data_IF_093204869311
#
_entry.id   IF_093204869311
#
_cell.length_a   1.000
_cell.length_b   1.000
_cell.length_c   1.000
_cell.angle_alpha   90.00
_cell.angle_beta   90.00
_cell.angle_gamma   90.00
#
_symmetry.space_group_name_H-M   'P 1'
#
loop_
_entity.id
_entity.type
_entity.pdbx_description
1 polymer ?
#
# COMPACT_ATOMS: atom_id res chain seq x y z
N UNK A 1 -3.38 -14.28 8.79
CA UNK A 1 -4.08 -15.26 9.19
C UNK A 1 -3.79 -16.65 7.78
N UNK A 2 -3.13 -17.56 7.58
CA UNK A 2 -3.36 -18.64 6.73
C UNK A 2 -4.78 -18.89 5.94
N UNK A 3 -5.04 -18.73 4.94
CA UNK A 3 -5.82 -19.41 4.69
C UNK A 3 -5.80 -19.46 2.42
N UNK A 4 -6.47 -21.04 2.52
CA UNK A 4 -6.05 -20.98 1.36
C UNK A 4 -4.79 -21.09 0.84
N UNK A 5 -4.07 -21.27 1.44
CA UNK A 5 -2.49 -21.57 0.82
C UNK A 5 -1.47 -20.20 0.65
N UNK A 6 -2.44 -19.25 1.61
CA UNK A 6 -1.78 -17.31 1.06
C UNK A 6 -2.26 -17.21 2.87
N UNK A 7 -1.24 -16.12 3.09
CA UNK A 7 -1.03 -15.12 4.25
C UNK A 7 -2.27 -14.46 3.68
N UNK A 8 -3.54 -14.41 4.47
CA UNK A 8 -4.54 -13.08 4.24
C UNK A 8 -4.51 -11.97 5.35
N UNK A 9 -4.79 -10.69 5.36
CA UNK A 9 -5.09 -9.72 6.52
C UNK A 9 -5.92 -10.29 7.45
N UNK A 10 -6.19 -9.64 8.44
CA UNK A 10 -7.26 -9.86 9.56
C UNK A 10 -7.76 -8.12 9.81
N UNK A 11 -6.65 -8.07 10.34
CA UNK A 11 -6.67 -6.23 10.71
C UNK A 11 -5.15 -5.22 10.33
N UNK A 12 -5.50 -4.21 9.69
CA UNK A 12 -4.53 -3.19 9.16
C UNK A 12 -4.72 -2.28 10.25
N UNK A 13 -3.51 -1.59 10.88
CA UNK A 13 -3.75 -0.03 11.56
C UNK A 13 -2.35 0.59 11.48
N UNK A 14 -2.76 1.80 10.73
CA UNK A 14 -1.33 2.88 10.73
C UNK A 14 -1.71 3.93 11.42
N UNK A 15 -0.56 5.04 11.40
CA UNK A 15 -0.69 6.02 12.18
C UNK A 15 0.27 6.66 11.60
N UNK A 16 0.71 7.58 11.14
CA UNK A 16 1.99 8.93 11.02
C UNK A 16 1.62 10.16 11.02
N UNK A 17 2.80 10.53 11.63
CA UNK A 17 2.19 12.53 12.02
C UNK A 17 3.91 13.04 11.32
N UNK A 18 3.35 13.61 10.21
CA UNK A 18 4.76 14.27 9.45
C UNK A 18 4.42 16.01 9.29
N UNK A 19 5.10 16.79 9.78
CA UNK A 19 5.51 17.75 10.65
C UNK A 19 4.06 18.77 11.57
N UNK A 20 3.40 17.76 12.46
CA UNK A 20 2.52 17.56 13.04
C UNK A 20 1.04 17.07 12.82
N UNK A 21 1.14 16.79 11.32
CA UNK A 21 -0.18 16.39 10.70
C UNK A 21 -0.66 14.92 10.83
N UNK A 22 -1.19 14.60 11.29
CA UNK A 22 -1.68 13.18 11.47
C UNK A 22 -2.35 12.43 10.40
N UNK A 23 -2.41 11.19 10.62
CA UNK A 23 -2.77 10.35 9.36
C UNK A 23 -2.71 8.87 10.03
N UNK A 24 -4.21 8.71 10.36
CA UNK A 24 -4.50 7.11 10.40
C UNK A 24 -5.53 6.31 9.47
N UNK A 25 -5.16 5.13 9.79
CA UNK A 25 -5.96 4.11 9.00
C UNK A 25 -6.08 3.34 9.31
N UNK A 26 -7.29 2.47 9.52
CA UNK A 26 -7.73 0.79 10.39
C UNK A 26 -8.11 0.47 9.25
N UNK A 27 -8.47 -0.93 8.94
CA UNK A 27 -8.94 -1.40 7.90
C UNK A 27 -9.28 -2.86 8.75
N UNK A 28 -10.57 -3.29 8.64
CA UNK A 28 -11.20 -4.72 9.06
C UNK A 28 -11.35 -5.85 7.79
N UNK A 29 -11.11 -6.53 7.81
CA UNK A 29 -11.14 -7.52 6.77
C UNK A 29 -12.12 -8.94 6.88
N UNK A 30 -13.45 -8.98 6.51
CA UNK A 30 -14.29 -10.16 6.95
C UNK A 30 -14.06 -11.22 5.73
N UNK A 31 -13.51 -12.26 5.41
CA UNK A 31 -13.16 -12.93 4.90
C UNK A 31 -14.51 -14.05 4.17
N UNK A 32 -15.44 -14.05 5.14
CA UNK A 32 -16.04 -15.25 5.32
C UNK A 32 -17.53 -14.16 4.70
N UNK A 33 -17.77 -13.05 5.20
CA UNK A 33 -18.58 -12.53 4.11
C UNK A 33 -18.08 -11.40 3.08
N UNK A 34 -16.81 -11.58 2.97
CA UNK A 34 -16.22 -10.76 1.77
C UNK A 34 -15.92 -9.23 1.61
N UNK A 35 -15.66 -8.75 2.78
CA UNK A 35 -15.97 -7.20 2.93
C UNK A 35 -14.70 -6.73 3.61
N UNK A 36 -14.52 -5.45 3.36
CA UNK A 36 -13.49 -4.67 4.62
C UNK A 36 -13.61 -3.64 4.71
N UNK A 37 -13.70 -3.49 5.78
CA UNK A 37 -14.31 -1.61 6.97
C UNK A 37 -12.66 -1.17 7.01
N UNK A 38 -13.26 0.13 6.37
CA UNK A 38 -12.67 1.26 6.26
C UNK A 38 -12.43 2.26 6.87
N UNK A 39 -11.66 2.77 7.66
CA UNK A 39 -11.68 3.88 8.44
C UNK A 39 -10.32 4.87 8.57
N UNK A 40 -10.46 5.70 8.11
CA UNK A 40 -9.40 6.39 7.54
C UNK A 40 -9.79 8.20 7.72
N UNK A 41 -8.84 8.56 8.51
CA UNK A 41 -8.59 10.09 9.18
C UNK A 41 -7.17 10.62 8.77
N UNK A 42 -6.77 11.68 7.68
CA UNK A 42 -5.95 12.25 7.88
C UNK A 42 -5.96 13.81 7.22
N UNK A 43 -4.51 14.32 7.37
CA UNK A 43 -4.78 15.93 7.05
C UNK A 43 -4.18 16.36 5.64
N UNK A 44 -5.05 17.57 4.63
CA UNK A 44 -3.84 17.75 3.55
C UNK A 44 -2.89 18.55 4.45
N UNK A 45 -1.96 18.72 3.50
CA UNK A 45 -0.73 19.30 3.59
C UNK A 45 -0.66 20.76 3.58
N UNK A 46 -1.08 21.94 2.62
CA UNK A 46 -0.75 23.30 3.05
C UNK A 46 -1.69 23.71 4.02
N UNK A 47 -2.72 23.71 3.76
CA UNK A 47 -4.10 23.65 4.15
C UNK A 47 -4.84 23.09 5.48
N UNK A 48 -4.21 22.28 6.00
CA UNK A 48 -4.47 21.13 7.13
C UNK A 48 -5.63 20.99 7.05
N UNK A 49 -6.75 20.44 5.77
CA UNK A 49 -7.89 20.06 5.73
C UNK A 49 -8.26 18.95 5.65
N UNK A 50 -9.17 18.32 6.73
CA UNK A 50 -9.89 17.62 7.12
C UNK A 50 -10.46 16.04 5.51
N UNK A 51 -9.65 15.00 5.43
CA UNK A 51 -9.85 13.75 4.71
C UNK A 51 -10.08 12.88 6.04
N UNK A 52 -11.86 12.29 5.88
CA UNK A 52 -12.45 11.13 6.42
C UNK A 52 -12.54 10.51 5.50
N UNK A 53 -12.64 8.93 6.13
CA UNK A 53 -12.92 7.78 5.14
C UNK A 53 -13.76 6.65 6.24
N UNK A 54 -15.39 6.77 6.16
CA UNK A 54 -15.59 5.48 7.15
C UNK A 54 -16.83 4.75 6.11
N UNK A 55 -16.49 3.76 5.76
CA UNK A 55 -16.72 3.25 4.40
C UNK A 55 -17.00 1.26 4.25
N UNK A 56 -17.52 0.29 3.64
CA UNK A 56 -17.33 -1.06 4.01
C UNK A 56 -17.36 -1.30 2.12
N UNK A 57 -16.60 -1.80 1.70
CA UNK A 57 -16.41 -2.26 0.76
C UNK A 57 -16.35 -3.67 0.49
N UNK A 58 -17.42 -4.25 -0.79
CA UNK A 58 -17.42 -5.61 -0.95
C UNK A 58 -16.01 -6.16 -1.84
N UNK A 59 -15.81 -7.29 -1.45
CA UNK A 59 -14.51 -8.42 -2.27
C UNK A 59 -15.16 -9.22 -3.16
N UNK A 60 -14.98 -9.00 -4.34
CA UNK A 60 -15.51 -9.67 -5.20
C UNK A 60 -14.73 -11.17 -4.95
N UNK A 61 -15.47 -12.18 -5.34
CA UNK A 61 -15.10 -13.83 -5.72
C UNK A 61 -13.57 -13.29 -6.40
N UNK A 62 -12.75 -14.68 -6.09
CA UNK A 62 -11.65 -14.50 -7.02
C UNK A 62 -10.90 -13.38 -6.74
N UNK A 63 -11.50 -12.17 -6.10
CA UNK A 63 -10.10 -11.34 -5.74
C UNK A 63 -9.47 -11.84 -5.06
N UNK A 64 -8.17 -11.18 -4.98
CA UNK A 64 -7.03 -11.31 -3.96
C UNK A 64 -6.82 -9.92 -3.43
N UNK A 65 -7.13 -10.06 -1.97
CA UNK A 65 -6.66 -8.52 -1.34
C UNK A 65 -5.43 -8.93 -0.16
N UNK A 66 -4.83 -7.74 -0.37
CA UNK A 66 -3.56 -7.91 0.82
C UNK A 66 -3.58 -6.39 1.76
N UNK A 67 -2.92 -6.54 2.69
CA UNK A 67 -2.11 -5.42 3.27
C UNK A 67 -0.58 -5.43 3.07
N UNK A 68 0.17 -4.30 3.28
CA UNK A 68 1.36 -4.17 3.06
C UNK A 68 2.40 -5.51 3.60
N UNK A 69 2.04 -6.21 4.81
CA UNK A 69 2.17 -7.12 5.73
C UNK A 69 2.04 -8.45 5.21
N UNK A 70 0.65 -8.89 4.42
CA UNK A 70 0.40 -10.03 3.98
C UNK A 70 1.21 -10.26 2.58
N UNK A 71 1.43 -8.91 2.20
CA UNK A 71 1.82 -8.78 0.52
C UNK A 71 3.28 -9.53 0.70
N UNK A 72 4.04 -8.65 1.86
CA UNK A 72 5.09 -9.18 2.14
C UNK A 72 5.28 -10.73 2.78
N UNK A 73 4.95 -11.38 3.47
CA UNK A 73 4.37 -12.33 3.67
C UNK A 73 4.57 -13.29 2.85
N UNK A 74 3.63 -12.94 1.63
CA UNK A 74 2.75 -14.11 0.77
C UNK A 74 4.34 -13.90 -0.39
N UNK A 75 5.05 -12.63 -0.66
CA UNK A 75 6.64 -12.46 -0.98
C UNK A 75 7.82 -13.81 -0.82
N UNK A 76 7.95 -13.34 1.09
CA UNK A 76 8.74 -14.11 1.22
C UNK A 76 8.54 -15.39 1.02
N UNK A 77 7.19 -16.04 1.48
CA UNK A 77 7.17 -17.78 1.84
C UNK A 77 6.74 -17.95 -0.25
N UNK A 78 6.85 -17.30 -1.09
CA UNK A 78 6.39 -17.66 -2.03
C UNK A 78 5.20 -17.81 -2.47
N UNK A 79 4.33 -17.54 -1.71
CA UNK A 79 3.12 -17.78 -1.73
C UNK A 79 2.35 -16.79 -2.56
N UNK A 80 2.73 -15.95 -3.37
CA UNK A 80 2.72 -15.20 -4.14
C UNK A 80 3.01 -15.17 -5.40
N UNK A 81 2.42 -15.91 -6.24
CA UNK A 81 1.79 -16.85 -7.45
C UNK A 81 2.06 -15.10 -8.64
N UNK A 82 3.32 -15.09 -9.45
CA UNK A 82 3.06 -14.48 -10.66
C UNK A 82 2.54 -14.23 -11.92
N UNK A 83 2.30 -13.54 -12.49
CA UNK A 83 1.47 -13.31 -13.90
C UNK A 83 2.18 -14.07 -14.87
N UNK A 84 1.72 -13.96 -16.12
CA UNK A 84 2.66 -15.12 -17.51
C UNK A 84 3.48 -13.90 -17.80
N UNK A 85 3.61 -12.61 -17.75
CA UNK A 85 4.29 -11.66 -17.10
C UNK A 85 5.50 -11.58 -16.41
N UNK A 86 5.50 -12.11 -15.56
CA UNK A 86 6.17 -12.44 -14.11
C UNK A 86 5.95 -11.38 -12.81
N UNK A 87 4.46 -10.62 -12.80
CA UNK A 87 4.14 -9.61 -12.09
C UNK A 87 3.70 -10.31 -11.11
N UNK A 88 3.53 -9.61 -9.94
CA UNK A 88 3.31 -9.73 -8.77
C UNK A 88 1.55 -9.26 -8.02
N UNK A 89 0.59 -9.81 -8.70
CA UNK A 89 0.01 -8.85 -8.44
C UNK A 89 -1.58 -9.30 -7.31
N UNK A 90 -1.68 -8.11 -6.73
CA UNK A 90 -2.96 -8.08 -5.83
C UNK A 90 -4.05 -6.90 -5.26
N UNK A 91 -4.88 -7.06 -4.87
CA UNK A 91 -5.78 -5.57 -4.20
C UNK A 91 -4.82 -5.01 -3.13
N UNK A 92 -4.89 -3.62 -2.74
CA UNK A 92 -5.15 -3.14 -1.45
C UNK A 92 -6.31 -2.41 -2.01
N UNK A 93 -6.94 -2.10 0.00
CA UNK A 93 -8.22 -1.21 0.42
C UNK A 93 -7.41 0.29 0.58
N UNK A 94 -7.76 0.85 -0.31
CA UNK A 94 -7.71 2.60 -0.17
C UNK A 94 -8.72 3.27 -0.06
N UNK A 95 -8.13 4.92 0.41
CA UNK A 95 -9.35 6.00 -0.15
C UNK A 95 -9.21 6.22 -1.47
N UNK A 96 -10.60 5.81 -2.42
CA UNK A 96 -10.54 6.37 -3.59
C UNK A 96 -10.02 7.72 -3.47
N UNK A 97 -9.31 8.63 -5.00
CA UNK A 97 -8.86 9.85 -5.04
C UNK A 97 -9.28 9.99 -6.48
N UNK A 98 -9.38 11.25 -6.71
CA UNK A 98 -9.56 11.63 -8.18
C UNK A 98 -7.73 11.65 -8.53
N UNK A 99 -7.47 11.32 -10.01
CA UNK A 99 -6.26 11.53 -10.89
C UNK A 99 -5.99 12.66 -10.38
N UNK A 100 -7.13 14.13 -10.37
CA UNK A 100 -7.14 15.36 -10.22
C UNK A 100 -6.38 16.16 -9.32
N UNK A 101 -7.02 15.20 -7.57
CA UNK A 101 -6.90 15.58 -6.29
C UNK A 101 -5.68 15.74 -6.07
N UNK A 102 -5.24 17.13 -5.85
CA UNK A 102 -3.90 18.13 -5.49
C UNK A 102 -3.95 17.76 -4.06
N UNK A 103 -2.26 18.10 -3.63
CA UNK A 103 -2.13 17.61 -2.11
C UNK A 103 -3.45 18.66 -1.07
N UNK A 104 -3.96 19.27 -1.74
CA UNK A 104 -5.07 20.51 -0.82
C UNK A 104 -6.49 20.01 -1.21
N UNK A 105 -6.78 19.69 -2.28
CA UNK A 105 -8.04 19.34 -2.81
C UNK A 105 -8.93 18.45 -1.84
N UNK A 106 -9.94 18.71 -1.42
CA UNK A 106 -10.63 17.41 -0.96
C UNK A 106 -12.23 17.43 -1.82
N UNK A 107 -12.41 16.04 -1.44
CA UNK A 107 -13.40 16.06 -2.02
C UNK A 107 -14.99 16.24 -0.99
N UNK A 108 -15.76 16.02 -2.05
CA UNK A 108 -17.45 16.16 -0.83
C UNK A 108 -17.36 14.87 0.22
N UNK A 109 -16.97 13.82 -0.45
CA UNK A 109 -17.13 12.74 0.14
C UNK A 109 -16.46 11.98 -0.19
N UNK A 110 -16.06 11.03 0.80
CA UNK A 110 -14.63 9.73 0.27
C UNK A 110 -15.48 8.65 0.38
N UNK A 111 -15.08 7.48 -0.33
CA UNK A 111 -15.20 6.57 -0.58
C UNK A 111 -13.71 5.53 -0.33
N UNK A 112 -14.01 4.06 0.05
CA UNK A 112 -13.20 3.21 0.14
C UNK A 112 -12.74 2.09 -1.91
N UNK A 113 -11.93 1.99 -2.22
CA UNK A 113 -11.76 1.53 -3.40
C UNK A 113 -11.05 0.24 -3.05
N UNK A 114 -10.25 -0.85 -3.41
CA UNK A 114 -10.24 -1.91 -4.58
C UNK A 114 -8.57 -1.57 -5.17
N UNK A 115 -7.82 -0.84 -4.69
CA UNK A 115 -6.44 -0.45 -5.68
C UNK A 115 -5.62 -1.61 -6.18
N UNK A 116 -5.29 -1.92 -7.52
CA UNK A 116 -4.14 -3.02 -7.86
C UNK A 116 -2.99 -2.70 -7.21
N UNK A 117 -2.23 -3.39 -6.98
CA UNK A 117 -0.56 -3.49 -5.97
C UNK A 117 0.16 -4.49 -7.20
N UNK A 118 0.74 -3.87 -7.55
CA UNK A 118 1.61 -4.86 -8.30
C UNK A 118 3.31 -4.39 -8.14
N UNK A 119 3.78 -5.79 -8.07
CA UNK A 119 5.28 -5.68 -8.07
C UNK A 119 5.87 -6.39 -9.15
N UNK A 120 6.99 -5.78 -9.72
CA UNK A 120 7.78 -6.50 -10.45
C UNK A 120 9.20 -6.48 -9.88
N UNK A 121 10.07 -7.80 -9.51
CA UNK A 121 11.08 -8.18 -8.74
C UNK A 121 12.13 -8.44 -9.76
N UNK A 122 13.23 -7.36 -9.74
CA UNK A 122 14.39 -7.50 -10.90
C UNK A 122 15.76 -7.23 -9.80
N UNK A 123 16.71 -8.22 -10.47
CA UNK A 123 18.16 -7.63 -9.53
C UNK A 123 18.58 -5.85 -9.40
N UNK A 124 18.67 -5.41 -8.16
CA UNK A 124 19.16 -4.05 -8.27
C UNK A 124 20.26 -4.11 -9.39
N UNK A 125 20.47 -3.16 -9.82
CA UNK A 125 21.73 -2.89 -11.13
C UNK A 125 22.99 -2.80 -9.80
N UNK A 126 22.74 -1.78 -8.94
CA UNK A 126 24.41 -1.63 -7.85
C UNK A 126 24.53 -2.99 -6.92
N UNK A 127 23.70 -3.49 -6.22
CA UNK A 127 23.88 -4.23 -5.31
C UNK A 127 23.58 -5.61 -5.72
N UNK A 128 23.33 -5.96 -7.52
CA UNK A 128 22.31 -7.41 -7.58
C UNK A 128 21.37 -8.19 -6.71
N UNK A 129 21.12 -7.62 -5.26
CA UNK A 129 20.10 -8.32 -4.75
C UNK A 129 18.55 -8.19 -5.20
N UNK A 130 17.46 -8.64 -4.83
CA UNK A 130 16.05 -8.50 -5.50
C UNK A 130 15.69 -7.12 -5.17
N UNK A 131 15.35 -6.63 -6.19
CA UNK A 131 14.40 -5.49 -5.70
C UNK A 131 13.06 -5.26 -6.44
N UNK A 132 11.57 -4.60 -5.86
CA UNK A 132 11.21 -4.26 -6.62
C UNK A 132 10.79 -2.61 -6.36
N UNK A 133 9.76 -2.04 -7.84
CA UNK A 133 9.43 -1.20 -8.03
C UNK A 133 7.89 -0.96 -7.17
N UNK A 134 7.67 -0.01 -5.92
CA UNK A 134 6.07 -0.10 -6.03
C UNK A 134 5.49 1.43 -5.82
N UNK A 135 4.34 1.79 -6.37
CA UNK A 135 3.64 2.80 -6.40
C UNK A 135 3.52 2.96 -4.86
N UNK A 136 3.87 4.44 -4.35
CA UNK A 136 3.53 4.36 -2.80
C UNK A 136 2.49 5.54 -2.80
N UNK A 137 2.00 5.77 -3.93
CA UNK A 137 0.92 6.60 -3.86
C UNK A 137 -0.49 6.32 -3.86
N UNK A 138 -0.17 4.81 -3.60
CA UNK A 138 -1.24 4.19 -3.12
C UNK A 138 -1.95 3.92 -1.90
N UNK A 139 -0.61 4.36 -0.89
CA UNK A 139 -0.91 3.88 0.43
C UNK A 139 -0.70 6.11 1.21
N UNK A 140 0.04 6.48 0.34
CA UNK A 140 0.35 7.88 0.73
C UNK A 140 -0.02 8.92 -0.13
N UNK A 141 -0.27 10.54 0.22
CA UNK A 141 -0.12 11.45 -0.76
C UNK A 141 0.92 12.10 -0.60
N UNK A 142 1.58 11.70 0.16
CA UNK A 142 3.04 12.24 0.12
C UNK A 142 4.07 11.44 -1.24
N UNK A 143 3.59 10.50 -1.06
CA UNK A 143 4.57 9.74 -2.28
C UNK A 143 4.04 10.27 -4.26
N UNK A 144 5.17 10.14 -4.98
CA UNK A 144 5.10 10.33 -6.20
C UNK A 144 4.48 9.25 -6.97
N UNK A 145 3.11 9.26 -7.76
CA UNK A 145 2.97 8.38 -8.52
C UNK A 145 3.93 8.12 -10.00
N UNK A 146 4.13 8.48 -10.09
CA UNK A 146 5.46 9.32 -11.36
C UNK A 146 6.97 8.52 -11.14
N UNK A 147 6.97 8.50 -9.44
CA UNK A 147 8.21 8.27 -9.01
C UNK A 147 8.08 6.79 -8.05
N UNK A 148 7.88 5.58 -8.71
CA UNK A 148 7.73 4.36 -8.01
C UNK A 148 8.84 4.13 -6.76
N UNK A 149 8.14 3.48 -5.28
CA UNK A 149 9.54 3.78 -4.69
C UNK A 149 10.24 2.28 -4.50
N UNK A 150 11.65 2.02 -4.48
CA UNK A 150 12.44 0.89 -4.54
C UNK A 150 12.17 0.63 -2.96
N UNK A 151 12.23 -1.33 -3.60
CA UNK A 151 12.68 -1.94 -2.13
C UNK A 151 13.70 -3.12 -2.11
N UNK A 152 14.47 -3.33 -1.63
CA UNK A 152 15.72 -3.89 -1.60
C UNK A 152 14.54 -5.35 -0.81
N UNK A 153 15.32 -6.76 -1.23
CA UNK A 153 15.39 -7.79 -0.64
C UNK A 153 16.35 -8.31 -0.43
N UNK A 154 16.34 -9.01 1.27
CA UNK A 154 17.91 -9.97 1.56
C UNK A 154 17.10 -11.17 0.94
N UNK A 155 18.67 -12.06 1.06
CA UNK A 155 18.49 -13.72 0.18
C UNK A 155 17.00 -14.36 0.77
N UNK A 156 16.59 -14.04 1.81
CA UNK A 156 15.55 -14.49 2.39
C UNK A 156 14.00 -14.05 1.81
N UNK A 157 14.25 -13.17 0.98
CA UNK A 157 12.79 -12.30 0.71
C UNK A 157 12.97 -11.27 1.44
N UNK A 158 13.32 -10.99 2.27
CA UNK A 158 12.44 -9.71 3.34
C UNK A 158 13.03 -8.86 3.15
N UNK A 159 12.25 -7.61 3.01
CA UNK A 159 12.75 -6.07 2.56
C UNK A 159 13.76 -5.95 3.50
N UNK A 160 14.77 -4.81 3.24
CA UNK A 160 16.41 -4.72 4.12
C UNK A 160 15.94 -2.98 4.10
N UNK A 161 15.71 -2.74 2.97
CA UNK A 161 15.80 -0.99 2.33
C UNK A 161 14.10 -0.70 1.67
N UNK A 162 13.68 0.21 1.86
CA UNK A 162 12.87 1.15 1.51
C UNK A 162 13.09 2.17 0.69
N UNK A 163 13.43 2.89 -0.06
CA UNK A 163 13.71 4.00 -1.05
C UNK A 163 12.65 4.92 -1.53
N UNK A 164 11.86 6.32 -1.58
CA UNK A 164 11.19 6.60 -3.12
C UNK A 164 10.99 8.39 -2.42
N UNK A 165 11.38 8.73 -4.14
CA UNK A 165 11.20 10.04 -3.45
C UNK A 165 9.61 10.51 -3.81
N UNK A 166 9.24 11.66 -2.97
CA UNK A 166 8.30 12.25 -2.22
C UNK A 166 7.93 13.30 -2.85
N UNK A 167 6.98 13.98 -2.66
CA UNK A 167 6.55 15.47 -2.87
C UNK A 167 7.35 16.48 -2.35
N UNK A 168 7.37 17.40 -3.28
CA UNK A 168 7.73 18.58 -2.82
C UNK A 168 9.95 18.61 -2.49
N UNK A 169 10.31 17.77 -3.28
CA UNK A 169 11.51 17.36 -2.98
C UNK A 169 11.93 16.78 -2.06
N UNK A 170 11.16 15.99 -1.41
CA UNK A 170 11.64 15.01 -0.35
C UNK A 170 11.76 14.29 -0.44
N UNK A 171 12.28 13.13 0.08
CA UNK A 171 12.87 11.84 -0.39
C UNK A 171 12.48 10.59 1.67
N UNK A 172 11.80 9.87 1.45
CA UNK A 172 11.92 8.57 2.50
C UNK A 172 12.65 7.22 2.40
N UNK A 173 13.11 7.00 3.42
CA UNK A 173 14.31 5.94 3.51
C UNK A 173 14.12 5.13 4.57
N UNK A 174 13.44 4.05 4.46
CA UNK A 174 13.03 3.04 6.22
C UNK A 174 14.12 1.82 6.09
N UNK A 175 14.86 2.15 6.98
CA UNK A 175 16.12 0.77 6.81
C UNK A 175 14.96 -0.12 7.90
N UNK A 176 15.03 -1.51 7.41
CA UNK A 176 14.48 -2.70 7.83
C UNK A 176 15.82 -3.46 8.41
N UNK A 177 16.02 -3.89 9.70
CA UNK A 177 16.95 -4.55 10.83
C UNK A 177 16.41 -6.04 11.03
#
# INVERSE_FOLDING_TARGET
>A
MLREGRWVPLRAASYFEIYGRQSRTEIGYDHERRSAEYHARGETFLMRRLRVVDDVLAIPAGVRVDDAFSALLNYRDGLWSPDAQGRLMTHVVRRRHSDTEGPDEVASGYRAELAPLELTVAPDPESQKPAALLDLSRFSSWARSDKPARIVFDGERRPTLITGPLILGSSLSIRLS
#
